data_IF_959315936199
#
_entry.id   IF_959315936199
#
_cell.length_a   1.000
_cell.length_b   1.000
_cell.length_c   1.000
_cell.angle_alpha   90.00
_cell.angle_beta   90.00
_cell.angle_gamma   90.00
#
_symmetry.space_group_name_H-M   'P 1'
#
loop_
_entity.id
_entity.type
_entity.pdbx_description
1 polymer ?
#
# COMPACT_ATOMS: atom_id res chain seq x y z
N UNK A 1 26.50 6.64 -12.55
CA UNK A 1 25.33 7.39 -12.74
C UNK A 1 23.99 6.13 -12.21
N UNK A 2 23.41 6.32 -11.13
CA UNK A 2 22.19 5.76 -11.22
C UNK A 2 21.59 5.70 -12.28
N UNK A 3 20.66 4.30 -12.78
CA UNK A 3 19.88 4.43 -13.97
C UNK A 3 18.77 4.04 -13.71
N UNK A 4 17.71 4.76 -14.07
CA UNK A 4 16.03 4.60 -13.80
C UNK A 4 15.16 3.28 -14.77
N UNK A 5 16.24 2.88 -15.56
CA UNK A 5 15.70 1.96 -16.81
C UNK A 5 15.19 0.64 -16.51
N UNK A 6 15.83 0.16 -15.50
CA UNK A 6 15.09 -0.87 -14.88
C UNK A 6 14.52 -0.74 -12.84
N UNK A 7 14.40 -1.70 -12.70
CA UNK A 7 13.84 -1.88 -11.00
C UNK A 7 15.31 -1.87 -10.76
N UNK A 8 15.43 -1.46 -9.04
CA UNK A 8 16.21 -1.94 -8.59
C UNK A 8 16.40 -3.05 -7.39
N UNK A 9 16.82 -4.30 -7.10
CA UNK A 9 16.71 -5.65 -6.61
C UNK A 9 17.18 -5.34 -5.40
N UNK A 10 17.70 -4.46 -4.92
CA UNK A 10 18.24 -4.64 -3.68
C UNK A 10 17.20 -4.48 -2.32
N UNK A 11 17.57 -5.29 -1.55
CA UNK A 11 16.87 -5.19 -0.16
C UNK A 11 16.60 -4.19 0.36
N UNK A 12 15.48 -3.72 0.78
CA UNK A 12 15.50 -2.54 2.09
C UNK A 12 15.58 -3.29 3.40
N UNK A 13 15.68 -2.57 4.35
CA UNK A 13 16.07 -2.33 5.62
C UNK A 13 14.93 -3.36 6.12
N UNK A 14 14.18 -2.45 5.73
CA UNK A 14 12.70 -3.15 6.88
C UNK A 14 12.47 -4.33 5.87
N UNK A 15 12.33 -5.16 4.56
CA UNK A 15 12.73 -6.18 4.11
C UNK A 15 12.76 -7.58 5.20
N UNK A 16 13.34 -7.00 6.55
CA UNK A 16 14.06 -8.15 7.54
C UNK A 16 12.77 -8.11 8.25
N UNK A 17 12.02 -9.15 8.13
CA UNK A 17 10.73 -9.78 9.12
C UNK A 17 11.29 -9.71 10.38
N UNK A 18 12.72 -9.68 11.07
CA UNK A 18 13.06 -9.31 12.20
C UNK A 18 13.45 -8.87 12.93
N UNK A 19 13.43 -7.45 12.13
CA UNK A 19 13.77 -6.27 12.54
C UNK A 19 12.82 -5.47 13.55
N UNK A 20 12.92 -5.10 14.67
CA UNK A 20 12.51 -4.65 15.75
C UNK A 20 13.38 -3.87 16.46
N UNK A 21 12.83 -3.00 17.07
CA UNK A 21 13.21 -1.90 18.18
C UNK A 21 12.79 -0.64 17.81
N UNK A 22 12.73 0.21 19.16
CA UNK A 22 12.87 1.44 18.39
C UNK A 22 12.83 2.15 17.11
N UNK A 23 14.16 2.00 16.79
CA UNK A 23 14.16 2.65 15.44
C UNK A 23 13.25 2.22 13.90
N UNK A 24 12.46 0.88 14.32
CA UNK A 24 11.18 0.67 13.60
C UNK A 24 10.14 1.35 14.03
N UNK A 25 9.94 1.48 15.75
CA UNK A 25 8.51 2.64 15.49
C UNK A 25 9.13 4.06 15.27
N UNK A 26 10.34 4.33 14.97
CA UNK A 26 10.22 5.63 14.61
C UNK A 26 10.25 5.65 13.31
N UNK A 27 10.59 5.23 12.58
CA UNK A 27 10.84 4.55 10.84
C UNK A 27 9.27 4.80 10.68
N UNK A 28 8.48 4.15 11.06
CA UNK A 28 6.59 3.90 10.74
C UNK A 28 6.36 5.49 10.91
N UNK A 29 6.46 6.18 12.02
CA UNK A 29 6.26 7.20 12.34
C UNK A 29 6.59 8.69 11.13
N UNK A 30 7.72 8.45 11.17
CA UNK A 30 7.97 9.36 10.27
C UNK A 30 7.83 9.05 8.67
N UNK A 31 7.72 7.47 8.00
CA UNK A 31 6.68 7.43 7.17
C UNK A 31 5.46 7.63 6.82
N UNK A 32 4.53 7.45 8.30
CA UNK A 32 3.30 8.51 8.91
C UNK A 32 3.30 9.57 8.21
N UNK A 33 4.08 10.31 8.35
CA UNK A 33 4.14 11.71 8.29
C UNK A 33 4.42 12.57 7.16
N UNK A 34 5.59 12.38 6.44
CA UNK A 34 5.95 11.91 5.56
C UNK A 34 4.67 11.54 4.49
N UNK A 35 4.16 10.73 4.74
CA UNK A 35 3.08 10.11 3.65
C UNK A 35 2.08 11.77 3.79
N UNK A 36 1.77 11.76 5.29
CA UNK A 36 0.68 13.06 5.04
C UNK A 36 0.93 13.96 4.16
N UNK A 37 2.15 14.77 4.86
CA UNK A 37 2.89 15.95 4.36
C UNK A 37 3.29 15.65 2.78
N UNK A 38 3.40 14.74 2.33
CA UNK A 38 2.97 14.33 0.61
C UNK A 38 1.81 14.10 0.03
N UNK A 39 0.54 13.98 0.64
CA UNK A 39 -0.25 13.69 0.13
C UNK A 39 -0.64 12.23 -0.24
N UNK A 40 0.44 11.54 0.08
CA UNK A 40 0.22 9.94 -0.08
C UNK A 40 -1.09 9.26 -0.09
N UNK A 41 -1.64 9.64 1.26
CA UNK A 41 -2.77 8.98 2.24
C UNK A 41 -4.04 9.70 0.93
N UNK A 42 -3.95 11.24 1.04
CA UNK A 42 -4.70 11.35 -0.27
C UNK A 42 -5.58 10.56 -1.14
N UNK A 43 -4.50 9.87 -1.70
CA UNK A 43 -4.18 8.77 -3.29
C UNK A 43 -5.24 7.89 -2.80
N UNK A 44 -4.90 7.31 -1.44
CA UNK A 44 -5.51 6.45 -1.35
C UNK A 44 -6.92 6.55 -0.72
N UNK A 45 -7.47 7.24 -0.47
CA UNK A 45 -8.73 7.89 0.42
C UNK A 45 -9.04 8.63 -0.96
N UNK A 46 -8.68 8.79 -1.81
CA UNK A 46 -9.48 9.34 -3.36
C UNK A 46 -9.88 8.31 -4.13
N UNK A 47 -9.02 7.33 -4.19
CA UNK A 47 -9.56 6.01 -4.32
C UNK A 47 -10.49 5.05 -4.50
N UNK A 48 -10.79 5.06 -2.67
CA UNK A 48 -11.76 4.57 -1.71
C UNK A 48 -12.99 5.33 -2.09
N UNK A 49 -12.99 6.40 -1.84
CA UNK A 49 -14.42 7.45 -2.57
C UNK A 49 -14.41 6.86 -3.54
N UNK A 50 -14.33 7.08 -4.50
CA UNK A 50 -14.50 6.75 -6.36
C UNK A 50 -15.10 4.94 -6.21
N UNK A 51 -14.19 4.07 -5.79
CA UNK A 51 -15.30 2.83 -5.44
C UNK A 51 -16.53 2.73 -4.54
N UNK A 52 -16.33 3.68 -3.04
CA UNK A 52 -17.57 3.65 -2.68
C UNK A 52 -18.79 4.40 -3.32
N UNK A 53 -18.95 5.67 -4.37
CA UNK A 53 -19.46 6.38 -4.53
C UNK A 53 -20.18 5.34 -5.80
N UNK A 54 -19.50 4.55 -6.48
CA UNK A 54 -19.87 3.63 -7.57
C UNK A 54 -20.67 2.96 -7.22
N UNK A 55 -21.00 2.56 -5.86
CA UNK A 55 -21.74 1.82 -5.51
C UNK A 55 -22.73 1.97 -4.06
N UNK A 56 -23.47 3.24 -4.59
CA UNK A 56 -24.41 4.03 -3.90
C UNK A 56 -25.57 3.25 -2.43
N UNK A 57 -25.60 2.06 -2.88
CA UNK A 57 -26.69 0.82 -2.25
C UNK A 57 -25.49 0.25 -1.20
N UNK A 58 -24.50 0.28 -1.29
CA UNK A 58 -23.75 -0.66 -0.42
C UNK A 58 -23.21 0.05 0.93
N UNK A 59 -23.75 0.36 2.43
CA UNK A 59 -23.20 1.17 3.24
C UNK A 59 -22.29 0.09 3.99
N UNK A 60 -22.05 -0.93 4.33
CA UNK A 60 -20.85 -2.00 4.82
C UNK A 60 -19.82 -2.26 4.03
N UNK A 61 -18.71 -2.35 4.17
CA UNK A 61 -17.76 -2.41 3.95
C UNK A 61 -16.35 -3.30 4.45
N UNK A 62 -15.92 -4.34 4.03
CA UNK A 62 -15.11 -5.45 4.13
C UNK A 62 -13.73 -4.76 3.48
N UNK A 63 -12.42 -3.85 4.03
CA UNK A 63 -11.40 -3.68 3.57
C UNK A 63 -10.17 -4.74 4.14
N UNK A 64 -9.44 -4.84 3.16
CA UNK A 64 -8.17 -5.48 3.67
C UNK A 64 -7.06 -4.45 3.06
N UNK A 65 -6.03 -4.32 4.24
CA UNK A 65 -4.71 -3.34 3.17
C UNK A 65 -3.53 -4.64 3.86
N UNK A 66 -3.02 -4.39 2.99
CA UNK A 66 -1.76 -5.15 2.31
C UNK A 66 -0.38 -4.53 2.54
N UNK A 67 0.49 -4.92 3.61
CA UNK A 67 1.27 -4.38 4.58
C UNK A 67 1.14 -2.85 5.21
N UNK A 68 0.24 -3.30 5.86
CA UNK A 68 -0.50 -2.55 6.84
C UNK A 68 0.58 -1.11 7.46
N UNK A 69 1.67 -1.88 7.68
CA UNK A 69 2.60 -1.05 8.94
C UNK A 69 2.00 -0.39 10.10
N UNK A 70 2.16 0.60 10.26
CA UNK A 70 1.43 1.67 11.28
C UNK A 70 -0.24 1.39 11.42
N UNK A 71 -0.89 1.15 10.72
CA UNK A 71 -2.69 0.85 10.28
C UNK A 71 -2.93 2.45 10.02
N UNK A 72 -1.87 3.48 10.16
CA UNK A 72 -2.67 4.73 9.90
C UNK A 72 -3.42 4.93 9.06
N UNK A 73 -3.27 4.48 7.72
CA UNK A 73 -4.24 4.62 6.33
C UNK A 73 -5.71 4.20 6.83
N UNK A 74 -5.72 2.67 7.45
CA UNK A 74 -6.74 2.36 7.99
C UNK A 74 -7.94 3.58 8.45
N UNK A 75 -7.29 4.08 9.79
CA UNK A 75 -8.30 4.76 10.47
C UNK A 75 -8.25 6.43 9.64
N UNK A 76 -7.81 6.39 8.55
CA UNK A 76 -7.89 8.05 7.47
C UNK A 76 -9.22 7.28 6.91
N UNK A 77 -8.84 5.96 6.02
CA UNK A 77 -10.15 5.63 5.26
C UNK A 77 -11.67 5.30 5.90
N UNK A 78 -11.25 4.74 7.51
CA UNK A 78 -12.53 4.64 8.08
C UNK A 78 -13.56 6.35 8.55
N UNK A 79 -12.70 7.01 9.11
CA UNK A 79 -12.90 8.12 8.71
C UNK A 79 -13.64 8.98 7.44
N UNK A 80 -13.36 8.62 6.20
CA UNK A 80 -13.71 8.88 5.33
C UNK A 80 -15.08 7.66 4.55
N UNK A 81 -15.03 6.64 4.96
CA UNK A 81 -16.46 5.83 4.90
C UNK A 81 -17.84 6.11 5.69
N UNK A 82 -17.11 6.96 7.23
CA UNK A 82 -17.86 7.76 7.65
C UNK A 82 -18.45 8.90 7.37
N UNK A 83 -18.10 9.67 6.76
CA UNK A 83 -18.14 10.65 5.93
C UNK A 83 -19.54 10.33 4.77
N UNK A 84 -19.31 9.45 3.87
CA UNK A 84 -20.05 8.72 3.31
C UNK A 84 -21.26 8.30 3.97
N UNK A 85 -21.45 7.95 5.27
CA UNK A 85 -22.52 7.57 5.56
C UNK A 85 -22.34 5.98 5.79
N UNK A 86 -20.90 5.53 5.55
CA UNK A 86 -20.68 3.82 5.64
C UNK A 86 -20.39 3.44 6.34
N UNK A 87 -20.27 1.82 6.83
CA UNK A 87 -19.21 1.36 7.93
C UNK A 87 -17.89 0.75 7.48
N UNK A 88 -17.19 0.23 7.68
CA UNK A 88 -16.27 -0.64 7.06
C UNK A 88 -15.42 -1.18 8.58
N UNK A 89 -15.01 -2.64 8.27
CA UNK A 89 -14.37 -3.59 8.81
C UNK A 89 -13.03 -3.86 8.02
N UNK A 90 -12.17 -3.52 8.87
CA UNK A 90 -10.78 -3.31 8.53
C UNK A 90 -9.60 -4.68 8.86
N UNK A 91 -9.13 -4.98 7.90
CA UNK A 91 -8.29 -6.45 8.35
C UNK A 91 -7.02 -6.08 7.56
N UNK A 92 -5.67 -5.71 8.73
CA UNK A 92 -4.38 -5.07 7.81
C UNK A 92 -3.91 -6.39 8.28
N UNK A 93 -3.11 -6.33 7.18
CA UNK A 93 -1.62 -8.01 6.90
C UNK A 93 -0.52 -6.96 7.04
N UNK A 94 0.68 -7.59 8.09
CA UNK A 94 1.79 -7.37 8.21
C UNK A 94 2.83 -8.70 8.39
N UNK A 95 3.55 -8.86 7.65
CA UNK A 95 4.40 -9.90 7.96
C UNK A 95 5.53 -10.27 9.43
N UNK A 96 6.05 -8.69 9.67
CA UNK A 96 6.84 -8.42 10.47
C UNK A 96 6.29 -8.51 12.28
N UNK A 97 6.37 -9.45 13.02
CA UNK A 97 5.45 -9.18 14.04
C UNK A 97 5.52 -8.08 14.66
N UNK A 98 6.87 -7.19 15.41
CA UNK A 98 6.83 -6.37 15.81
C UNK A 98 6.02 -4.96 15.16
N UNK A 99 6.01 -5.27 13.90
CA UNK A 99 4.96 -4.06 13.10
C UNK A 99 3.64 -4.35 13.58
N UNK A 100 3.25 -5.30 13.65
CA UNK A 100 1.93 -5.99 13.73
C UNK A 100 1.45 -5.37 15.07
N UNK A 101 2.40 -5.77 16.21
CA UNK A 101 1.78 -5.77 17.47
C UNK A 101 2.29 -4.10 17.82
N UNK A 102 2.82 -3.08 16.97
CA UNK A 102 2.61 -1.57 17.17
C UNK A 102 1.59 -1.13 16.62
N UNK A 103 1.09 -1.71 15.53
CA UNK A 103 -0.64 -1.31 14.39
C UNK A 103 -1.31 -1.79 15.59
N UNK A 104 -1.80 -2.73 16.36
CA UNK A 104 -2.09 -3.09 16.94
C UNK A 104 -2.70 -2.02 18.40
N UNK A 105 -1.59 -1.82 18.60
CA UNK A 105 -0.93 -0.91 19.72
C UNK A 105 -2.03 0.56 19.68
N UNK A 106 -1.39 1.23 17.95
CA UNK A 106 -1.79 2.33 17.13
C UNK A 106 -3.03 2.42 17.26
N UNK A 107 -4.05 1.15 16.80
CA UNK A 107 -5.43 1.15 16.23
C UNK A 107 -5.96 0.91 17.68
N UNK A 108 -5.74 0.70 18.97
CA UNK A 108 -6.40 -0.03 19.96
C UNK A 108 -7.82 0.87 20.09
N UNK A 109 -8.17 1.95 19.68
CA UNK A 109 -9.13 2.80 20.44
C UNK A 109 -10.44 2.28 19.12
N UNK A 110 -10.20 1.82 17.61
CA UNK A 110 -11.18 1.71 16.91
C UNK A 110 -11.27 0.13 16.80
N UNK A 111 -12.65 -0.40 17.26
CA UNK A 111 -12.59 -1.86 17.30
C UNK A 111 -13.08 -2.51 16.08
N UNK A 112 -13.10 -1.72 14.76
CA UNK A 112 -13.39 -1.77 13.71
C UNK A 112 -12.16 -2.22 12.69
N UNK A 113 -11.20 -2.17 13.38
CA UNK A 113 -9.69 -2.75 12.89
C UNK A 113 -9.27 -3.70 13.87
N UNK A 114 -8.91 -4.42 12.97
CA UNK A 114 -7.98 -5.80 12.98
C UNK A 114 -6.38 -5.95 12.22
N UNK A 115 -5.66 -6.29 12.90
CA UNK A 115 -4.16 -6.35 12.70
C UNK A 115 -3.91 -8.25 12.45
N UNK A 116 -3.14 -8.67 11.83
CA UNK A 116 -2.88 -10.07 11.27
C UNK A 116 -1.86 -10.20 11.07
N UNK A 117 -0.87 -10.88 12.03
CA UNK A 117 0.60 -11.24 11.22
C UNK A 117 0.40 -12.12 10.24
N UNK A 118 1.10 -11.82 8.94
CA UNK A 118 0.54 -12.79 7.84
C UNK A 118 1.34 -12.69 6.70
N UNK A 119 2.10 -13.54 6.08
CA UNK A 119 3.07 -13.20 4.63
C UNK A 119 1.78 -13.14 3.36
N UNK A 120 1.37 -12.17 2.83
CA UNK A 120 0.29 -12.32 2.18
C UNK A 120 0.71 -12.44 0.64
N UNK A 121 1.90 -13.60 0.37
CA UNK A 121 2.16 -14.57 -0.73
C UNK A 121 1.93 -15.91 -0.64
N UNK A 122 2.53 -16.35 1.15
CA UNK A 122 2.45 -17.92 1.42
C UNK A 122 0.80 -17.84 2.07
N UNK A 123 0.53 -17.39 3.05
CA UNK A 123 -0.69 -17.25 2.92
C UNK A 123 -1.79 -16.97 3.09
N UNK A 124 -2.92 -18.32 3.73
CA UNK A 124 -4.14 -17.78 2.56
C UNK A 124 -4.75 -16.43 3.31
N UNK A 125 -5.91 -15.56 2.88
CA UNK A 125 -6.73 -14.95 2.94
C UNK A 125 -8.06 -15.27 4.03
N UNK A 126 -7.99 -14.67 4.82
CA UNK A 126 -9.07 -15.28 6.09
C UNK A 126 -10.72 -15.35 5.66
N UNK A 127 -10.66 -14.37 4.54
CA UNK A 127 -12.18 -14.22 3.89
C UNK A 127 -11.79 -13.35 2.61
N UNK A 128 -13.39 -13.46 1.84
CA UNK A 128 -13.33 -12.34 0.46
C UNK A 128 -13.45 -11.26 1.17
N UNK A 129 -12.74 -10.04 0.71
CA UNK A 129 -12.91 -8.13 0.83
C UNK A 129 -13.51 -7.53 -0.40
N UNK A 130 -13.99 -6.87 0.12
CA UNK A 130 -15.00 -5.77 -1.25
C UNK A 130 -13.72 -5.00 -1.58
N UNK A 131 -12.96 -4.81 -0.88
CA UNK A 131 -11.96 -3.55 -1.44
C UNK A 131 -10.72 -4.23 -0.85
N UNK A 132 -9.48 -4.34 -1.70
CA UNK A 132 -8.27 -5.26 -1.27
C UNK A 132 -7.28 -3.84 -1.65
N UNK A 133 -7.15 -2.97 -0.46
CA UNK A 133 -5.54 -2.14 -0.46
C UNK A 133 -4.39 -2.34 -0.35
N UNK A 134 -3.25 -1.36 -1.06
CA UNK A 134 -2.12 -1.58 -0.82
C UNK A 134 -1.68 -0.14 -0.67
N UNK A 135 -0.89 0.44 -0.04
CA UNK A 135 0.07 1.28 -0.12
C UNK A 135 1.29 1.43 -0.11
N UNK A 136 2.55 2.02 -0.87
CA UNK A 136 3.58 1.59 -0.81
C UNK A 136 3.98 0.73 -0.26
N UNK A 137 3.51 -0.47 -1.29
CA UNK A 137 3.99 -2.11 -0.37
C UNK A 137 4.03 -2.78 -1.41
N UNK A 138 3.98 -2.86 -2.66
CA UNK A 138 3.85 -3.61 -4.04
C UNK A 138 5.09 -3.31 -4.82
N UNK A 139 6.03 -2.35 -4.56
CA UNK A 139 6.75 -2.19 -4.60
C UNK A 139 8.67 -3.08 -4.34
N UNK A 140 7.98 -3.76 -3.13
CA UNK A 140 9.06 -4.68 -2.57
C UNK A 140 9.33 -6.30 -3.13
N UNK A 141 8.09 -6.55 -4.38
CA UNK A 141 8.15 -7.78 -4.68
C UNK A 141 8.72 -7.38 -6.00
N UNK A 142 9.04 -9.03 -6.63
CA UNK A 142 9.61 -9.22 -8.00
C UNK A 142 8.08 -8.96 -8.95
N UNK A 143 8.22 -8.65 -10.31
CA UNK A 143 7.00 -8.43 -11.32
C UNK A 143 6.95 -10.18 -11.23
N UNK A 144 7.13 -11.41 -11.01
CA UNK A 144 6.50 -12.40 -11.38
C UNK A 144 5.99 -13.01 -9.78
N UNK A 145 6.42 -12.43 -8.54
CA UNK A 145 5.78 -12.53 -7.14
C UNK A 145 4.39 -11.58 -7.33
N UNK A 146 4.48 -10.57 -8.06
CA UNK A 146 3.34 -9.85 -8.27
C UNK A 146 2.11 -10.17 -8.91
N UNK A 147 2.30 -10.96 -10.11
CA UNK A 147 1.57 -11.68 -10.66
C UNK A 147 0.55 -12.75 -10.13
N UNK A 148 1.48 -13.55 -9.40
CA UNK A 148 0.77 -14.82 -8.09
C UNK A 148 0.23 -14.17 -7.09
N UNK A 149 0.52 -13.06 -6.63
CA UNK A 149 -0.25 -12.58 -5.63
C UNK A 149 -1.24 -11.95 -6.68
N UNK A 150 -1.18 -10.78 -7.78
CA UNK A 150 -2.48 -10.85 -7.83
C UNK A 150 -3.59 -11.81 -8.48
N UNK A 151 -3.25 -12.55 -8.81
CA UNK A 151 -4.22 -13.79 -9.19
C UNK A 151 -4.67 -14.29 -8.27
N UNK A 152 -4.33 -14.52 -6.86
CA UNK A 152 -4.71 -15.06 -5.69
C UNK A 152 -5.66 -14.39 -5.15
N UNK A 153 -5.12 -12.83 -5.35
CA UNK A 153 -6.15 -11.25 -4.94
C UNK A 153 -7.25 -11.51 -5.67
N UNK A 154 -7.28 -11.58 -7.00
CA UNK A 154 -8.32 -11.77 -8.15
C UNK A 154 -9.97 -12.54 -7.31
N UNK A 155 -9.00 -13.31 -6.65
CA UNK A 155 -10.53 -14.45 -6.03
C UNK A 155 -10.50 -14.14 -4.65
N UNK A 156 -10.04 -13.40 -3.77
CA UNK A 156 -10.70 -13.00 -2.61
C UNK A 156 -10.81 -11.34 -2.59
N UNK A 157 -11.25 -10.51 -3.72
CA UNK A 157 -11.23 -9.10 -3.89
C UNK A 157 -12.70 -9.28 -4.44
N UNK A 158 -14.11 -8.84 -4.03
CA UNK A 158 -15.22 -9.18 -4.43
C UNK A 158 -15.57 -7.70 -5.61
N UNK A 159 -14.81 -6.69 -5.27
CA UNK A 159 -15.26 -5.10 -6.03
C UNK A 159 -14.01 -4.71 -6.70
N UNK A 160 -12.79 -4.16 -5.73
CA UNK A 160 -11.65 -3.48 -6.20
C UNK A 160 -10.71 -3.72 -5.63
N UNK A 161 -9.39 -3.84 -6.31
CA UNK A 161 -8.07 -3.40 -5.86
C UNK A 161 -7.50 -1.80 -6.09
N UNK A 162 -7.19 -1.18 -5.09
CA UNK A 162 -6.86 0.26 -4.87
C UNK A 162 -5.28 -0.02 -4.52
N UNK A 163 -4.90 0.34 -5.40
CA UNK A 163 -3.12 0.48 -5.44
C UNK A 163 -2.66 1.96 -5.42
N UNK A 164 -1.78 2.13 -4.42
CA UNK A 164 -1.21 3.69 -4.09
C UNK A 164 0.66 3.30 -4.39
N UNK A 165 1.45 3.38 -5.05
CA UNK A 165 2.49 3.03 -5.09
C UNK A 165 3.73 3.89 -5.93
N UNK A 166 5.02 3.38 -5.68
CA UNK A 166 6.10 4.27 -6.21
C UNK A 166 5.65 4.64 -7.71
N UNK A 167 6.17 5.81 -8.75
CA UNK A 167 6.48 5.45 -9.74
C UNK A 167 8.01 6.06 -9.88
N UNK A 168 9.09 4.63 -10.37
CA UNK A 168 10.24 5.27 -10.75
C UNK A 168 11.02 6.04 -11.15
N UNK A 169 11.41 7.22 -10.51
CA UNK A 169 11.89 8.26 -11.60
C UNK A 169 12.89 8.90 -11.07
N UNK A 170 13.96 9.40 -11.59
CA UNK A 170 15.09 10.16 -11.24
C UNK A 170 15.09 11.42 -9.97
N UNK A 171 14.25 12.13 -10.39
CA UNK A 171 13.99 13.19 -9.85
C UNK A 171 13.09 13.34 -8.73
N UNK A 172 12.21 11.72 -8.48
CA UNK A 172 11.64 11.19 -7.09
C UNK A 172 12.90 10.64 -6.54
N UNK A 173 13.89 10.10 -6.76
CA UNK A 173 14.83 9.40 -6.36
C UNK A 173 15.91 10.35 -5.54
N UNK A 174 16.07 11.72 -5.95
CA UNK A 174 16.82 12.53 -5.45
C UNK A 174 16.47 13.80 -4.79
N UNK A 175 15.02 14.00 -5.32
CA UNK A 175 14.36 14.66 -4.12
C UNK A 175 14.57 13.98 -2.89
N UNK A 176 13.85 12.98 -2.51
CA UNK A 176 13.27 12.24 -1.61
C UNK A 176 14.66 11.90 -0.77
N UNK A 177 15.76 11.52 -1.50
CA UNK A 177 17.05 11.19 -0.74
C UNK A 177 17.43 12.49 0.19
N UNK A 178 17.30 14.13 -0.35
CA UNK A 178 17.65 14.89 -0.28
C UNK A 178 16.99 15.43 0.91
N UNK A 179 15.37 15.15 0.53
CA UNK A 179 14.62 15.86 1.96
C UNK A 179 14.74 14.84 3.18
N UNK A 180 14.71 12.99 3.11
CA UNK A 180 15.11 12.30 4.00
C UNK A 180 16.52 12.60 5.05
N UNK A 181 17.61 13.11 3.70
CA UNK A 181 19.04 13.27 4.27
C UNK A 181 18.81 14.32 5.53
N UNK A 182 18.09 15.47 5.11
CA UNK A 182 18.06 16.74 5.91
C UNK A 182 17.10 16.42 6.80
N UNK A 183 15.95 16.07 7.27
CA UNK A 183 14.75 16.15 7.52
C UNK A 183 14.46 14.74 8.93
N UNK A 184 14.50 13.55 8.01
CA UNK A 184 14.41 12.01 8.69
C UNK A 184 15.58 12.54 9.77
N UNK A 185 14.79 11.53 11.16
CA UNK A 185 16.16 11.09 12.33
C UNK A 185 16.57 9.82 11.97
N UNK A 186 15.61 8.93 11.39
CA UNK A 186 15.47 7.15 11.23
C UNK A 186 16.81 7.15 10.29
N UNK A 187 18.16 6.70 10.72
CA UNK A 187 18.73 5.88 9.76
C UNK A 187 18.11 4.91 8.76
N UNK A 188 16.67 4.19 8.86
CA UNK A 188 16.01 3.23 7.99
C UNK A 188 15.27 4.03 7.10
N UNK A 189 14.63 5.14 7.55
CA UNK A 189 14.37 6.24 6.12
C UNK A 189 15.14 6.89 5.07
N UNK A 190 16.43 7.23 5.86
CA UNK A 190 17.35 7.79 4.97
C UNK A 190 17.99 6.55 3.79
N UNK A 191 18.10 5.25 4.22
CA UNK A 191 18.02 4.13 3.73
C UNK A 191 17.55 3.98 2.51
N UNK A 192 15.98 3.84 3.15
CA UNK A 192 15.38 3.02 2.23
C UNK A 192 14.12 3.81 1.15
N UNK A 193 13.72 5.19 1.84
CA UNK A 193 12.97 5.65 0.89
C UNK A 193 13.67 5.92 -0.43
N UNK A 194 14.55 6.10 -0.93
CA UNK A 194 15.52 6.30 -2.05
C UNK A 194 15.89 5.11 -2.81
N UNK A 195 15.60 4.09 -2.18
CA UNK A 195 15.59 2.58 -2.38
C UNK A 195 14.51 2.14 -3.24
N UNK A 196 13.30 2.96 -2.16
CA UNK A 196 11.73 2.37 -2.32
C UNK A 196 11.25 3.07 -3.86
N UNK A 197 12.15 4.17 -4.06
CA UNK A 197 11.71 4.82 -5.49
C UNK A 197 12.40 4.07 -6.64
N UNK A 198 13.84 3.89 -6.44
CA UNK A 198 14.13 2.88 -7.64
C UNK A 198 13.66 1.30 -7.35
N UNK A 199 12.88 1.12 -6.60
CA UNK A 199 12.00 -0.12 -6.98
C UNK A 199 10.82 -0.13 -7.32
N UNK A 200 10.05 1.21 -6.99
CA UNK A 200 9.33 1.66 -8.11
C UNK A 200 8.50 1.45 -9.21
N UNK A 201 7.53 1.02 -9.76
CA UNK A 201 7.33 0.45 -11.10
C UNK A 201 6.99 1.69 -11.93
N UNK A 202 7.12 1.52 -13.22
CA UNK A 202 6.51 2.44 -14.88
C UNK A 202 5.05 1.61 -15.05
N UNK A 203 4.52 2.66 -15.26
CA UNK A 203 3.55 2.13 -16.26
C UNK A 203 3.39 1.14 -16.83
N UNK A 204 4.34 1.29 -17.82
CA UNK A 204 4.20 -0.02 -18.89
C UNK A 204 4.28 -1.42 -18.30
N UNK A 205 5.26 -1.33 -16.77
CA UNK A 205 5.25 -2.47 -16.01
C UNK A 205 3.79 -2.92 -15.46
N UNK A 206 3.60 -1.46 -14.93
CA UNK A 206 2.16 -2.64 -14.23
C UNK A 206 0.92 -3.13 -15.47
N UNK A 207 1.08 -2.48 -16.42
CA UNK A 207 0.79 -3.13 -17.59
C UNK A 207 0.75 -4.48 -18.06
N UNK A 208 2.12 -4.54 -17.91
CA UNK A 208 2.28 -6.02 -18.14
C UNK A 208 2.05 -7.19 -17.24
N UNK A 209 2.06 -6.56 -15.78
CA UNK A 209 2.33 -7.17 -14.57
C UNK A 209 0.20 -7.74 -14.83
N UNK A 210 -0.68 -6.89 -15.10
CA UNK A 210 -2.01 -6.81 -15.20
C UNK A 210 -2.53 -7.61 -16.13
N UNK A 211 -2.04 -7.56 -17.36
CA UNK A 211 -2.45 -8.26 -17.87
C UNK A 211 -1.82 -10.04 -18.01
N UNK A 212 -0.92 -10.46 -17.46
CA UNK A 212 -0.19 -11.23 -17.07
C UNK A 212 -1.01 -12.11 -15.79
N UNK A 213 -1.46 -11.10 -14.97
CA UNK A 213 -2.01 -11.82 -13.62
C UNK A 213 -4.10 -11.78 -14.47
N UNK A 214 -4.44 -11.50 -15.66
CA UNK A 214 -5.41 -11.86 -16.04
C UNK A 214 -6.66 -10.99 -16.13
N UNK A 215 -5.50 -9.49 -15.40
CA UNK A 215 -7.12 -8.21 -15.25
C UNK A 215 -7.01 -7.39 -16.38
N UNK A 216 -8.70 -7.25 -16.91
CA UNK A 216 -8.80 -6.69 -18.09
C UNK A 216 -9.42 -5.52 -17.53
N UNK A 217 -10.16 -5.14 -16.48
CA UNK A 217 -10.91 -3.70 -16.34
C UNK A 217 -9.81 -2.93 -15.01
N UNK A 218 -9.36 -2.03 -15.82
CA UNK A 218 -8.11 -1.20 -14.46
C UNK A 218 -7.96 0.49 -14.98
N UNK A 219 -7.55 0.82 -13.85
CA UNK A 219 -7.62 2.25 -14.96
C UNK A 219 -6.00 2.77 -13.30
N UNK A 220 -4.96 3.56 -14.08
CA UNK A 220 -3.54 3.52 -13.90
C UNK A 220 -3.39 5.22 -14.07
N UNK A 221 -3.91 5.94 -13.24
CA UNK A 221 -3.07 7.18 -12.74
C UNK A 221 -2.08 7.86 -12.33
N UNK A 222 -1.45 8.72 -13.00
CA UNK A 222 0.02 9.30 -12.33
C UNK A 222 -0.63 10.50 -11.28
N UNK A 223 -0.12 10.54 -10.21
CA UNK A 223 -0.89 11.60 -9.18
C UNK A 223 0.70 11.67 -9.04
N UNK A 224 0.91 13.28 -8.04
CA UNK A 224 1.35 13.76 -7.27
C UNK A 224 1.83 13.40 -5.68
N UNK A 225 3.11 13.15 -5.18
CA UNK A 225 4.33 13.27 -5.40
C UNK A 225 5.37 11.41 -6.25
N UNK A 226 4.91 11.51 -7.62
CA UNK A 226 5.71 10.70 -8.27
C UNK A 226 5.33 9.14 -7.65
N UNK A 227 3.48 9.32 -7.98
CA UNK A 227 2.56 7.71 -7.38
C UNK A 227 1.91 7.43 -8.36
N UNK A 228 1.91 5.80 -8.79
CA UNK A 228 0.53 5.65 -9.23
C UNK A 228 -0.47 4.81 -8.46
N UNK A 229 -1.66 5.70 -8.85
CA UNK A 229 -2.89 5.49 -8.37
C UNK A 229 -3.60 4.31 -9.24
N UNK A 230 -3.43 2.92 -8.90
CA UNK A 230 -4.39 2.17 -9.63
C UNK A 230 -5.86 1.47 -8.63
N UNK A 231 -6.79 1.77 -9.50
CA UNK A 231 -8.37 0.64 -9.17
C UNK A 231 -8.77 0.18 -10.08
N UNK A 232 -8.39 -1.36 -9.80
CA UNK A 232 -8.41 -2.62 -10.28
C UNK A 232 -9.75 -3.18 -10.20
N UNK A 233 -10.62 -4.12 -11.47
CA UNK A 233 -11.59 -4.73 -11.07
C UNK A 233 -11.65 -5.85 -10.94
N UNK A 234 -11.78 -7.24 -10.13
CA UNK A 234 -11.80 -8.43 -10.64
C UNK A 234 -12.53 -9.01 -11.75
N UNK A 235 -13.69 -8.62 -11.58
CA UNK A 235 -14.57 -8.98 -12.62
C UNK A 235 -14.76 -7.78 -13.50
N UNK A 236 -15.75 -7.92 -14.84
CA UNK A 236 -16.27 -6.49 -15.25
C UNK A 236 -17.42 -6.16 -14.61
N UNK A 237 -17.70 -4.78 -14.45
CA UNK A 237 -18.79 -4.63 -13.38
C UNK A 237 -19.93 -4.83 -14.43
N UNK A 238 -20.77 -5.27 -13.61
CA UNK A 238 -22.32 -5.94 -14.25
C UNK A 238 -22.93 -4.52 -14.03
#
# INVERSE_FOLDING_TARGET
>A
MKTFHQRDDAKEILDDLKIQGEAVSQNLKELDTINSLLGGNTISVAALKTVVKSHPKKTHWKIADLGCGSGHLMLEMNKVLQQQRCTGVFTGFDANPFIVQYAQAHCADDSSIRILCQNVLTDPFPEIYDVVHAALFLHHFTADELVLLLVKLKKQTAIALVINDLHRHALAYYAIKWLTGLFSKSYLVKNDAALSVAKGFKKSEWKTILERAGYKYYAIKWVWAFRHQLIIYPNSSS
#
